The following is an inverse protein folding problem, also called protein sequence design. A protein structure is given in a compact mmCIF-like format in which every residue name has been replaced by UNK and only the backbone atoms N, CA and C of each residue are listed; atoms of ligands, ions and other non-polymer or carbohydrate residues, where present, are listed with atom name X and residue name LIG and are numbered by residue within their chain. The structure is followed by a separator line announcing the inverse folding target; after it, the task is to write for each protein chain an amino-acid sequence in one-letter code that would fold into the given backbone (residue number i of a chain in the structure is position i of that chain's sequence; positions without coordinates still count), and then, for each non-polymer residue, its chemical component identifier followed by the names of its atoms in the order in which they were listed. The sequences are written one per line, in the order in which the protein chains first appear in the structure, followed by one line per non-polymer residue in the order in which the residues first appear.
data_IF_541442657101
#
_entry.id   IF_541442657101
#
_cell.length_a   1.000
_cell.length_b   1.000
_cell.length_c   1.000
_cell.angle_alpha   90.00
_cell.angle_beta   90.00
_cell.angle_gamma   90.00
#
_symmetry.space_group_name_H-M   'P 1'
#
loop_
_entity.id
_entity.type
_entity.pdbx_description
1 polymer ?
#
# COMPACT_ATOMS: atom_id res chain seq x y z
N UNK A 1 12.66 -19.75 -38.57
CA UNK A 1 14.16 -20.34 -37.92
C UNK A 1 14.20 -21.67 -38.31
N UNK A 2 14.99 -21.96 -38.62
CA UNK A 2 15.52 -23.42 -39.08
C UNK A 2 15.33 -24.50 -38.34
N UNK A 3 15.19 -25.69 -38.22
CA UNK A 3 15.22 -26.89 -37.39
C UNK A 3 16.52 -27.20 -36.56
N UNK A 4 17.60 -26.40 -37.62
CA UNK A 4 19.09 -26.73 -36.07
C UNK A 4 19.28 -25.60 -35.95
N UNK A 5 18.75 -24.48 -35.72
CA UNK A 5 18.91 -23.38 -34.47
C UNK A 5 18.76 -23.43 -33.62
N UNK A 6 19.96 -23.47 -31.85
CA UNK A 6 19.72 -23.44 -30.93
C UNK A 6 18.82 -22.32 -30.41
N UNK A 7 17.86 -22.96 -29.74
CA UNK A 7 16.66 -22.26 -28.63
C UNK A 7 16.87 -21.78 -27.51
N UNK A 8 16.53 -20.52 -27.41
CA UNK A 8 17.39 -20.30 -26.68
C UNK A 8 16.85 -20.89 -25.36
N UNK A 9 17.64 -21.11 -24.55
CA UNK A 9 16.95 -22.25 -22.66
C UNK A 9 15.95 -20.91 -22.29
N UNK A 10 14.78 -21.04 -22.13
CA UNK A 10 14.04 -20.16 -21.18
C UNK A 10 14.25 -19.61 -19.89
N UNK A 11 15.27 -20.69 -19.33
CA UNK A 11 16.17 -20.36 -17.93
C UNK A 11 17.16 -19.16 -18.00
N UNK A 12 17.60 -19.19 -19.27
CA UNK A 12 18.74 -18.10 -19.63
C UNK A 12 18.28 -16.38 -19.50
N UNK A 13 16.90 -16.64 -20.12
CA UNK A 13 16.26 -15.12 -19.91
C UNK A 13 15.77 -14.94 -17.89
N UNK A 14 15.85 -15.34 -17.48
CA UNK A 14 15.79 -14.89 -15.90
C UNK A 14 17.01 -15.27 -15.35
N UNK A 15 17.83 -16.02 -16.15
CA UNK A 15 19.25 -15.96 -15.22
C UNK A 15 19.93 -14.49 -15.95
N UNK A 16 19.32 -13.98 -16.91
CA UNK A 16 19.97 -12.97 -17.60
C UNK A 16 19.36 -11.19 -16.62
N UNK A 17 18.23 -11.66 -16.29
CA UNK A 17 17.35 -10.67 -15.56
C UNK A 17 17.83 -10.60 -14.33
N UNK A 18 18.63 -11.27 -13.36
CA UNK A 18 18.90 -11.50 -12.14
C UNK A 18 20.29 -10.86 -12.08
N UNK A 19 21.42 -11.27 -13.11
CA UNK A 19 22.54 -11.20 -12.98
C UNK A 19 23.12 -9.58 -13.87
N UNK A 20 21.75 -9.50 -14.33
CA UNK A 20 22.28 -8.18 -15.87
C UNK A 20 21.54 -6.97 -15.27
N UNK A 21 20.40 -7.13 -14.55
CA UNK A 21 19.57 -6.12 -14.60
C UNK A 21 19.18 -5.96 -12.52
N UNK A 22 19.42 -6.57 -12.23
CA UNK A 22 19.34 -6.22 -10.77
C UNK A 22 19.82 -5.07 -10.40
N UNK A 23 21.21 -4.51 -10.62
CA UNK A 23 21.93 -2.95 -10.19
C UNK A 23 21.58 -1.58 -11.32
N UNK A 24 20.90 -2.70 -12.48
CA UNK A 24 20.48 -1.41 -13.26
C UNK A 24 19.88 -0.20 -13.33
N UNK A 25 18.68 -0.32 -12.24
CA UNK A 25 17.93 0.47 -11.98
C UNK A 25 16.66 0.89 -13.19
N UNK A 26 16.65 -0.24 -14.09
CA UNK A 26 16.07 -0.46 -15.12
C UNK A 26 14.61 0.50 -15.25
N UNK A 27 14.07 0.75 -14.45
CA UNK A 27 12.69 1.48 -14.67
C UNK A 27 13.64 2.76 -14.67
N UNK A 28 14.29 3.43 -13.92
CA UNK A 28 14.64 4.91 -13.85
C UNK A 28 15.32 4.92 -15.21
N UNK A 29 16.25 4.16 -15.54
CA UNK A 29 17.29 4.25 -16.87
C UNK A 29 16.39 4.29 -17.87
N UNK A 30 14.96 3.55 -18.53
CA UNK A 30 13.81 3.87 -19.09
C UNK A 30 12.99 4.76 -19.28
N UNK A 31 12.58 5.13 -18.36
CA UNK A 31 12.20 6.64 -17.94
C UNK A 31 12.62 7.72 -18.67
N UNK A 32 14.40 7.71 -18.06
CA UNK A 32 14.99 9.02 -18.56
C UNK A 32 15.14 9.14 -19.87
N UNK A 33 15.16 8.00 -20.48
CA UNK A 33 15.64 7.56 -22.07
C UNK A 33 14.59 8.21 -23.12
N UNK A 34 13.34 7.96 -22.59
CA UNK A 34 12.08 8.05 -23.52
C UNK A 34 12.18 9.94 -22.93
N UNK A 35 11.93 9.89 -21.32
CA UNK A 35 11.71 11.59 -21.34
C UNK A 35 12.70 12.81 -21.69
N UNK A 36 13.64 12.28 -22.04
CA UNK A 36 15.01 13.15 -23.06
C UNK A 36 14.91 13.21 -24.38
N UNK A 37 14.14 11.88 -24.90
CA UNK A 37 13.77 11.94 -26.54
C UNK A 37 12.37 12.99 -26.49
N UNK A 38 11.66 12.80 -25.61
CA UNK A 38 10.48 13.73 -25.58
C UNK A 38 10.61 15.31 -25.42
N UNK A 39 11.43 15.56 -24.91
CA UNK A 39 12.10 16.99 -24.42
C UNK A 39 12.95 17.25 -25.73
N UNK A 40 13.74 16.63 -26.39
CA UNK A 40 14.84 16.49 -27.49
C UNK A 40 13.90 17.03 -28.74
N UNK A 41 12.73 16.03 -28.82
CA UNK A 41 11.56 16.47 -30.00
C UNK A 41 10.66 17.39 -30.04
N UNK A 42 10.58 18.22 -28.83
CA UNK A 42 9.81 19.50 -28.38
C UNK A 42 8.24 18.73 -28.28
N UNK A 43 7.98 17.07 -27.36
CA UNK A 43 6.96 16.66 -27.52
C UNK A 43 6.11 16.96 -25.90
N UNK A 44 7.07 17.29 -24.95
CA UNK A 44 6.87 17.80 -23.80
C UNK A 44 7.37 19.20 -23.95
N UNK A 45 6.30 19.74 -23.21
CA UNK A 45 5.78 21.15 -23.35
C UNK A 45 5.67 21.71 -21.92
N UNK A 46 4.97 21.23 -21.19
CA UNK A 46 4.68 21.32 -19.96
C UNK A 46 5.74 21.44 -19.16
N UNK A 47 4.98 22.52 -17.78
CA UNK A 47 6.19 22.53 -16.48
C UNK A 47 5.34 21.88 -15.07
N UNK A 48 4.05 21.23 -16.00
CA UNK A 48 3.24 20.42 -14.66
C UNK A 48 3.82 18.95 -15.09
N UNK A 49 3.40 18.60 -13.69
CA UNK A 49 3.24 16.74 -13.21
C UNK A 49 2.32 16.32 -12.93
N UNK A 50 1.09 15.53 -13.20
CA UNK A 50 -0.14 15.10 -12.20
C UNK A 50 0.63 13.29 -11.81
N UNK A 51 0.40 13.46 -10.28
CA UNK A 51 1.01 12.02 -9.58
C UNK A 51 -0.52 11.41 -9.07
N UNK A 52 -0.25 10.18 -9.01
CA UNK A 52 -0.73 9.15 -8.74
C UNK A 52 -0.52 7.96 -8.06
N UNK A 53 -1.29 7.15 -7.45
CA UNK A 53 -0.92 5.45 -7.65
C UNK A 53 -1.83 4.77 -8.24
N UNK A 54 -1.10 3.58 -8.65
CA UNK A 54 -1.91 2.33 -8.97
C UNK A 54 -1.57 1.14 -8.41
N UNK A 55 -2.23 0.25 -8.16
CA UNK A 55 -2.36 -0.59 -7.58
C UNK A 55 -2.24 -1.95 -8.56
N UNK A 56 -1.43 -2.91 -8.49
CA UNK A 56 -0.74 -4.33 -8.96
C UNK A 56 -1.41 -5.39 -7.74
N UNK A 57 -1.73 -6.45 -8.52
CA UNK A 57 -2.16 -7.58 -7.27
C UNK A 57 -0.80 -8.60 -7.64
N UNK A 58 -0.58 -8.80 -6.41
CA UNK A 58 0.32 -10.36 -6.64
C UNK A 58 -0.16 -11.02 -7.08
N UNK A 59 0.92 -11.78 -8.34
CA UNK A 59 0.83 -13.31 -8.53
C UNK A 59 -0.22 -13.84 -7.88
N UNK A 60 0.13 -14.33 -6.91
CA UNK A 60 0.12 -15.29 -5.37
C UNK A 60 -0.91 -14.47 -4.53
N UNK A 61 -1.99 -15.12 -4.05
CA UNK A 61 -2.25 -15.35 -3.23
C UNK A 61 -2.07 -15.14 -1.83
N UNK A 62 -2.25 -14.14 -0.59
CA UNK A 62 -1.85 -14.55 0.41
C UNK A 62 -2.69 -15.57 1.42
N UNK A 63 -1.94 -16.92 1.82
CA UNK A 63 -2.65 -17.64 2.61
C UNK A 63 -2.82 -17.72 4.02
N UNK A 64 -3.87 -17.98 4.72
CA UNK A 64 -4.14 -17.76 5.61
C UNK A 64 -2.94 -19.14 6.43
N UNK A 65 -2.63 -18.55 7.97
CA UNK A 65 -2.14 -19.80 8.65
C UNK A 65 -2.68 -21.15 8.45
N UNK A 66 -3.90 -21.29 8.80
CA UNK A 66 -4.88 -22.28 8.15
C UNK A 66 -5.70 -22.92 7.31
N UNK A 67 -4.98 -21.99 6.04
CA UNK A 67 -4.74 -22.77 4.65
C UNK A 67 -3.72 -23.38 4.55
N UNK A 68 -2.91 -22.60 4.98
CA UNK A 68 -1.13 -23.24 5.14
C UNK A 68 -1.11 -24.82 5.68
N UNK A 69 -1.67 -24.94 7.05
CA UNK A 69 -1.66 -26.37 7.87
C UNK A 69 -2.79 -27.12 6.85
N UNK A 70 -3.91 -26.47 6.22
CA UNK A 70 -4.26 -27.69 5.65
C UNK A 70 -3.63 -28.24 4.08
N UNK A 71 -3.18 -27.05 3.62
CA UNK A 71 -2.54 -27.39 2.47
C UNK A 71 -1.67 -28.57 2.64
N UNK A 72 -0.51 -28.32 3.64
CA UNK A 72 0.25 -29.21 4.10
C UNK A 72 -0.16 -30.50 4.77
N UNK A 73 -1.28 -30.58 5.59
CA UNK A 73 -1.95 -31.99 6.16
C UNK A 73 -2.49 -32.57 4.62
N UNK A 74 -2.69 -31.54 3.70
CA UNK A 74 -3.44 -32.80 2.47
C UNK A 74 -2.19 -33.12 1.56
N UNK A 75 -0.87 -32.62 1.55
CA UNK A 75 -0.20 -33.03 0.97
C UNK A 75 0.24 -34.49 1.34
N UNK A 76 0.87 -34.10 2.52
CA UNK A 76 1.18 -35.24 3.93
C UNK A 76 0.57 -36.44 3.75
N UNK A 77 -0.80 -36.39 3.52
CA UNK A 77 -2.30 -37.23 3.38
C UNK A 77 -1.82 -38.16 1.65
N UNK A 78 -1.79 -37.26 1.24
CA UNK A 78 -1.80 -37.53 -0.02
C UNK A 78 -0.75 -38.38 -0.62
N UNK A 79 0.24 -37.58 -0.01
CA UNK A 79 1.94 -38.87 0.12
C UNK A 79 2.07 -40.09 0.64
N UNK A 80 0.79 -40.65 1.62
CA UNK A 80 1.00 -41.65 2.18
C UNK A 80 -0.48 -42.61 1.95
N UNK A 81 -1.41 -41.93 1.15
CA UNK A 81 -2.29 -42.36 0.80
C UNK A 81 -2.13 -43.22 -0.49
N UNK A 82 -0.51 -42.89 -0.96
CA UNK A 82 -0.12 -43.65 -2.45
C UNK A 82 0.75 -44.70 -2.45
N UNK A 83 1.24 -44.54 -0.66
CA UNK A 83 1.83 -46.05 -0.60
C UNK A 83 1.19 -46.82 0.20
N UNK A 84 -0.16 -46.59 1.07
CA UNK A 84 -1.10 -47.38 1.86
C UNK A 84 -2.28 -46.61 2.27
N UNK A 85 -3.25 -46.94 1.42
CA UNK A 85 -4.44 -46.61 1.65
C UNK A 85 -5.42 -46.63 2.71
N UNK A 86 -5.49 -48.19 3.31
CA UNK A 86 -5.67 -48.52 4.19
C UNK A 86 -5.65 -47.50 5.49
N UNK A 87 -5.02 -46.79 5.34
CA UNK A 87 -4.61 -46.00 6.53
C UNK A 87 -5.46 -44.69 6.84
N UNK A 88 -6.30 -44.58 5.64
CA UNK A 88 -7.61 -43.52 5.89
C UNK A 88 -8.30 -43.60 7.22
N UNK A 89 -8.55 -45.06 7.54
CA UNK A 89 -9.37 -45.37 8.67
C UNK A 89 -8.74 -45.09 10.08
N UNK A 90 -7.51 -44.61 10.20
CA UNK A 90 -6.42 -44.59 11.27
C UNK A 90 -6.46 -43.23 11.44
N UNK A 91 -6.62 -42.44 10.67
CA UNK A 91 -6.13 -40.89 10.46
C UNK A 91 -7.43 -40.29 10.78
N UNK A 92 -7.24 -39.16 12.02
CA UNK A 92 -7.70 -38.11 12.64
C UNK A 92 -8.76 -37.56 11.52
N UNK A 93 -10.23 -37.20 12.23
CA UNK A 93 -11.55 -36.41 11.23
C UNK A 93 -10.72 -35.17 11.49
N UNK A 94 -11.10 -34.80 9.92
CA UNK A 94 -10.98 -33.23 9.68
C UNK A 94 -11.79 -32.37 10.41
N UNK A 95 -11.24 -31.71 10.67
CA UNK A 95 -11.70 -30.50 11.36
C UNK A 95 -13.04 -29.68 10.54
N UNK A 96 -14.09 -29.64 11.13
CA UNK A 96 -15.10 -28.84 10.01
C UNK A 96 -15.50 -27.37 10.76
N UNK A 97 -14.95 -26.68 11.37
CA UNK A 97 -14.77 -25.30 12.10
C UNK A 97 -13.65 -24.35 11.27
N UNK A 98 -13.76 -23.70 11.37
CA UNK A 98 -12.82 -22.04 10.86
C UNK A 98 -12.23 -22.02 12.05
N UNK A 99 -12.12 -22.38 12.94
CA UNK A 99 -11.13 -22.26 13.78
C UNK A 99 -9.40 -22.77 13.87
N UNK A 100 -8.60 -21.31 14.09
CA UNK A 100 -7.11 -22.15 13.88
C UNK A 100 -6.85 -23.17 14.79
N UNK A 101 -7.00 -23.21 15.94
CA UNK A 101 -6.92 -24.00 17.43
C UNK A 101 -6.92 -25.60 16.77
N UNK A 102 -8.41 -25.99 16.21
CA UNK A 102 -8.80 -26.81 15.70
C UNK A 102 -7.94 -27.37 14.77
N UNK A 103 -7.82 -26.72 13.74
CA UNK A 103 -6.71 -27.33 12.97
C UNK A 103 -5.82 -27.81 12.88
N UNK A 104 -4.57 -27.07 14.50
CA UNK A 104 -3.47 -27.49 14.65
C UNK A 104 -3.88 -28.72 15.47
N UNK A 105 -4.65 -28.90 16.30
CA UNK A 105 -4.73 -30.07 17.18
C UNK A 105 -5.22 -31.08 16.16
N UNK A 106 -5.39 -31.04 14.76
CA UNK A 106 -5.59 -32.02 13.98
C UNK A 106 -4.32 -32.31 13.47
N UNK A 107 -3.78 -31.30 12.76
CA UNK A 107 -2.32 -31.60 12.53
C UNK A 107 -1.18 -32.11 13.56
N UNK A 108 -1.23 -32.04 14.96
CA UNK A 108 -0.61 -32.96 16.10
C UNK A 108 -1.01 -34.17 15.81
N UNK A 109 -2.26 -34.44 16.03
CA UNK A 109 -3.03 -35.87 15.94
C UNK A 109 -2.73 -36.52 15.09
N UNK A 110 -2.37 -35.92 13.87
CA UNK A 110 -1.94 -36.35 12.23
C UNK A 110 -0.46 -37.17 12.17
N UNK A 111 0.48 -36.07 12.71
CA UNK A 111 1.91 -36.30 13.32
C UNK A 111 2.11 -37.23 14.06
N UNK A 112 1.36 -37.21 14.98
CA UNK A 112 1.56 -38.35 16.18
C UNK A 112 1.42 -39.94 15.31
N UNK A 113 0.09 -40.07 14.80
CA UNK A 113 -0.25 -41.38 13.99
C UNK A 113 0.87 -41.43 13.26
N UNK A 114 1.27 -41.00 12.40
CA UNK A 114 2.40 -40.83 11.49
C UNK A 114 3.86 -41.98 11.44
N UNK A 115 4.10 -40.52 13.15
CA UNK A 115 5.05 -40.96 13.87
C UNK A 115 5.26 -42.33 14.62
N UNK A 116 4.43 -42.86 15.00
CA UNK A 116 3.57 -43.71 15.80
C UNK A 116 4.07 -45.06 14.88
N UNK A 117 4.01 -45.21 13.25
CA UNK A 117 4.25 -46.48 12.22
C UNK A 117 5.26 -45.93 11.47
N UNK A 118 5.91 -47.07 12.15
CA UNK A 118 7.18 -47.35 11.72
C UNK A 118 7.49 -47.67 10.39
N UNK A 119 6.82 -48.03 9.63
CA UNK A 119 6.67 -47.83 8.29
C UNK A 119 6.91 -46.51 7.69
N UNK A 120 6.31 -45.51 7.96
CA UNK A 120 6.00 -44.37 7.04
C UNK A 120 7.90 -43.63 7.46
N UNK A 121 7.78 -43.56 8.65
CA UNK A 121 8.67 -42.34 9.16
C UNK A 121 10.21 -42.85 8.65
N UNK A 122 10.80 -43.86 7.77
CA UNK A 122 11.74 -44.01 7.43
C UNK A 122 11.80 -43.56 5.81
N UNK A 123 10.80 -43.34 5.05
CA UNK A 123 10.60 -43.18 4.26
C UNK A 123 11.01 -41.79 3.39
N UNK A 124 11.81 -41.58 2.44
CA UNK A 124 12.18 -39.80 2.25
C UNK A 124 11.06 -39.16 1.31
N UNK A 125 10.00 -39.53 0.76
CA UNK A 125 9.01 -38.84 0.01
C UNK A 125 8.38 -38.73 1.24
N UNK A 126 8.01 -39.60 2.27
CA UNK A 126 7.23 -38.67 3.58
C UNK A 126 7.93 -37.88 4.83
N UNK A 127 9.12 -38.28 4.86
CA UNK A 127 9.99 -37.52 5.82
C UNK A 127 9.54 -36.19 5.41
N UNK A 128 9.73 -35.06 4.25
CA UNK A 128 10.19 -34.31 3.85
C UNK A 128 8.25 -33.48 4.14
N UNK A 129 7.46 -34.13 4.15
CA UNK A 129 6.43 -33.44 4.26
C UNK A 129 5.87 -33.44 5.29
N UNK A 130 6.03 -34.38 6.28
CA UNK A 130 6.28 -34.69 7.89
C UNK A 130 6.60 -33.78 9.00
N UNK A 131 8.20 -33.26 8.35
CA UNK A 131 8.89 -31.95 8.78
C UNK A 131 8.58 -30.78 8.56
N UNK A 132 8.07 -30.51 7.37
CA UNK A 132 7.65 -29.52 7.01
C UNK A 132 6.39 -29.66 7.50
N UNK A 133 5.40 -30.25 7.75
CA UNK A 133 3.99 -29.73 8.72
C UNK A 133 4.40 -29.49 10.48
N UNK A 134 5.49 -29.87 10.89
CA UNK A 134 6.11 -29.84 11.80
C UNK A 134 6.53 -28.94 12.31
N UNK A 135 7.57 -28.51 11.51
CA UNK A 135 7.81 -27.28 11.59
C UNK A 135 6.47 -25.70 11.49
N UNK A 136 5.68 -26.11 10.89
CA UNK A 136 4.52 -25.43 10.22
C UNK A 136 4.12 -25.45 12.29
N UNK A 137 3.80 -26.17 12.38
CA UNK A 137 2.91 -26.11 13.92
C UNK A 137 3.72 -25.92 15.00
N UNK A 138 4.69 -25.86 14.87
CA UNK A 138 6.11 -25.50 16.21
C UNK A 138 6.06 -23.96 16.11
N UNK A 139 5.71 -23.39 14.47
CA UNK A 139 6.10 -22.02 14.00
C UNK A 139 5.27 -21.13 15.05
N UNK A 140 5.66 -19.66 15.60
CA UNK A 140 4.56 -19.05 15.62
C UNK A 140 3.64 -18.32 14.60
N UNK A 141 2.28 -18.66 14.84
CA UNK A 141 1.41 -18.85 13.83
C UNK A 141 1.38 -17.33 13.10
N UNK A 142 1.38 -16.41 14.21
CA UNK A 142 1.51 -14.62 13.52
C UNK A 142 2.68 -14.60 12.26
N UNK A 143 3.66 -15.26 12.06
CA UNK A 143 4.96 -15.29 11.46
C UNK A 143 4.42 -15.95 10.08
N UNK A 144 3.26 -16.84 10.19
CA UNK A 144 3.18 -17.72 9.05
C UNK A 144 2.41 -17.33 8.07
N UNK A 145 2.47 -15.94 7.82
CA UNK A 145 1.66 -15.49 6.62
C UNK A 145 2.67 -16.14 5.49
N UNK A 146 3.09 -17.35 4.86
CA UNK A 146 3.58 -17.07 3.97
C UNK A 146 3.00 -17.34 2.81
N UNK A 147 3.37 -15.92 2.48
CA UNK A 147 3.38 -15.65 1.10
C UNK A 147 4.82 -15.75 0.09
N UNK A 148 4.45 -16.81 -0.93
CA UNK A 148 5.42 -16.88 -2.19
C UNK A 148 5.48 -15.78 -2.92
N UNK A 149 5.21 -14.21 -2.26
CA UNK A 149 6.09 -13.51 -2.56
C UNK A 149 5.76 -12.24 -1.80
N UNK A 150 7.47 -11.82 -0.62
CA UNK A 150 7.66 -11.70 0.26
C UNK A 150 7.51 -10.16 0.16
N UNK A 151 7.65 -9.62 -0.24
CA UNK A 151 7.68 -8.56 -0.69
C UNK A 151 6.04 -7.68 -0.93
N UNK A 152 5.39 -8.47 -1.28
CA UNK A 152 3.48 -8.51 -2.17
C UNK A 152 3.00 -7.72 -0.81
N UNK A 153 2.40 -6.96 -0.26
CA UNK A 153 1.28 -6.55 1.00
C UNK A 153 -0.20 -6.19 0.58
N UNK A 154 -0.35 -6.41 2.03
CA UNK A 154 -2.49 -6.01 1.64
C UNK A 154 -2.41 -4.17 1.44
N UNK A 155 -2.95 -3.72 0.72
CA UNK A 155 -2.87 -2.53 0.57
C UNK A 155 -4.31 -1.89 0.40
N UNK A 156 -5.04 -1.13 0.84
CA UNK A 156 -6.41 -0.37 0.74
C UNK A 156 -6.81 0.46 -0.55
N UNK A 157 -7.58 0.24 -1.16
CA UNK A 157 -7.91 1.51 -2.15
C UNK A 157 -9.02 2.20 -1.46
N UNK A 158 -10.12 1.43 -0.58
CA UNK A 158 -11.02 2.43 -0.03
C UNK A 158 -11.20 1.99 1.53
N UNK A 159 -11.95 2.47 2.12
CA UNK A 159 -12.33 2.14 3.57
C UNK A 159 -13.23 0.49 3.06
N UNK A 160 -13.59 -0.13 2.21
CA UNK A 160 -14.27 -1.44 2.51
C UNK A 160 -13.26 -2.67 1.31
N UNK A 161 -12.51 -2.00 0.77
CA UNK A 161 -11.81 -1.87 -0.58
C UNK A 161 -9.99 -2.50 -0.29
N UNK A 162 -9.51 -3.58 -0.23
CA UNK A 162 -8.03 -4.37 -0.30
C UNK A 162 -7.78 -4.69 -1.43
N UNK A 163 -6.46 -4.94 -1.49
CA UNK A 163 -5.48 -5.54 -2.55
C UNK A 163 -4.44 -5.98 -2.10
N UNK A 164 -3.84 -7.62 -2.25
CA UNK A 164 -2.76 -8.16 -1.72
C UNK A 164 -1.79 -7.63 -3.31
N UNK A 165 -0.77 -7.18 -2.88
CA UNK A 165 0.22 -6.74 -4.15
C UNK A 165 1.36 -5.63 -3.83
N UNK A 166 1.09 -4.78 -5.28
CA UNK A 166 1.83 -3.71 -5.16
C UNK A 166 1.24 -2.50 -5.16
N UNK A 167 2.68 -1.32 -5.08
CA UNK A 167 1.56 -0.12 -5.48
C UNK A 167 2.92 0.96 -6.35
N UNK A 168 2.77 1.20 -7.73
CA UNK A 168 3.40 2.57 -8.61
C UNK A 168 2.46 3.21 -8.56
N UNK A 169 4.00 4.37 -7.71
CA UNK A 169 3.53 5.62 -7.65
C UNK A 169 3.76 5.90 -8.82
N UNK A 170 3.28 7.24 -9.63
CA UNK A 170 3.61 7.65 -11.08
C UNK A 170 3.58 9.16 -10.96
N UNK A 171 4.65 9.92 -11.93
CA UNK A 171 4.37 11.08 -12.26
C UNK A 171 4.24 11.21 -13.93
N UNK A 172 3.74 12.01 -13.87
CA UNK A 172 3.41 12.02 -15.38
C UNK A 172 2.99 13.62 -16.21
N UNK A 173 3.76 13.74 -16.93
CA UNK A 173 3.03 15.43 -18.15
C UNK A 173 1.60 15.50 -18.63
N UNK A 174 1.44 16.87 -18.12
CA UNK A 174 0.20 16.92 -18.83
C UNK A 174 -0.14 16.16 -20.74
N UNK A 175 1.76 16.42 -21.45
CA UNK A 175 1.19 15.35 -22.53
C UNK A 175 0.65 13.87 -22.40
N UNK A 176 0.65 13.46 -21.18
CA UNK A 176 0.92 11.90 -21.18
C UNK A 176 1.90 11.38 -21.25
N UNK A 177 2.83 12.20 -20.65
CA UNK A 177 4.43 11.36 -20.90
C UNK A 177 4.51 10.53 -19.14
N UNK A 178 5.13 9.46 -19.00
CA UNK A 178 5.67 9.28 -17.29
C UNK A 178 6.89 9.52 -17.39
N UNK A 179 6.73 11.02 -16.33
CA UNK A 179 8.33 11.49 -16.06
C UNK A 179 8.87 10.77 -15.05
N UNK A 180 8.38 10.33 -14.01
CA UNK A 180 8.80 9.32 -12.78
C UNK A 180 7.97 8.34 -12.90
N UNK A 181 8.39 6.83 -12.05
CA UNK A 181 7.88 5.96 -10.99
C UNK A 181 8.64 5.58 -10.07
N UNK A 182 8.13 4.82 -9.30
CA UNK A 182 8.54 3.72 -8.39
C UNK A 182 7.61 2.69 -7.67
N UNK A 183 8.27 1.71 -7.72
CA UNK A 183 7.70 0.33 -6.81
C UNK A 183 7.20 0.34 -5.69
N UNK A 184 6.50 -0.07 -4.81
CA UNK A 184 6.62 0.03 -3.50
C UNK A 184 5.83 -1.84 -3.20
N UNK A 185 6.24 -1.91 -1.78
CA UNK A 185 4.93 -2.44 -1.37
C UNK A 185 3.54 -1.92 -0.62
N UNK A 186 2.78 -2.63 -1.20
CA UNK A 186 1.07 -2.08 -1.32
C UNK A 186 0.90 -1.62 0.02
N UNK A 187 1.13 -1.89 1.41
CA UNK A 187 1.11 -0.88 2.35
C UNK A 187 1.34 0.77 2.36
N UNK A 188 2.01 0.80 1.17
CA UNK A 188 3.19 2.51 1.45
C UNK A 188 2.04 3.46 1.30
N UNK A 189 2.47 4.52 1.98
CA UNK A 189 0.94 5.45 1.72
C UNK A 189 1.92 6.62 0.10
N UNK A 190 1.03 7.24 -0.22
CA UNK A 190 0.90 7.21 -1.78
C UNK A 190 1.45 9.09 -0.97
N UNK A 191 0.81 9.89 -0.43
CA UNK A 191 1.70 11.24 -0.09
C UNK A 191 3.33 11.48 0.28
N UNK A 192 3.66 10.47 0.41
CA UNK A 192 5.13 10.01 1.12
C UNK A 192 6.17 10.06 -0.03
N UNK A 193 5.67 9.71 -1.00
CA UNK A 193 6.10 9.28 -2.09
C UNK A 193 6.38 10.32 -3.28
N UNK A 194 5.82 11.61 -2.97
CA UNK A 194 5.53 13.01 -4.04
C UNK A 194 7.31 13.50 -4.05
N UNK A 195 7.98 13.95 -3.07
CA UNK A 195 8.82 14.67 -2.98
C UNK A 195 10.12 13.88 -3.97
N UNK A 196 9.93 12.52 -3.55
CA UNK A 196 10.73 11.57 -4.65
C UNK A 196 10.21 11.45 -6.36
N UNK A 197 9.00 11.77 -6.54
CA UNK A 197 8.78 11.70 -7.55
C UNK A 197 8.52 13.12 -8.59
N UNK A 198 8.84 14.12 -7.74
CA UNK A 198 9.29 15.59 -8.21
C UNK A 198 10.75 15.76 -8.54
N UNK A 199 11.66 14.65 -7.28
CA UNK A 199 13.08 14.81 -8.21
C UNK A 199 13.83 14.29 -9.16
N UNK A 200 12.55 12.58 -9.19
CA UNK A 200 12.88 12.16 -10.25
C UNK A 200 12.74 12.35 -11.67
N UNK A 201 10.87 12.88 -11.18
CA UNK A 201 11.21 13.98 -12.99
C UNK A 201 11.67 15.04 -13.18
N UNK A 202 12.93 15.58 -12.41
CA UNK A 202 13.64 16.84 -12.66
C UNK A 202 14.86 16.03 -12.82
N UNK A 203 15.34 14.69 -12.24
CA UNK A 203 16.71 14.81 -12.76
C UNK A 203 16.45 13.85 -14.71
N UNK A 204 15.38 13.66 -15.14
CA UNK A 204 15.36 13.28 -16.34
C UNK A 204 15.58 14.45 -17.48
N UNK A 205 15.39 15.69 -16.92
CA UNK A 205 15.49 17.26 -17.40
C UNK A 205 14.18 17.58 -17.65
N UNK A 206 13.05 17.05 -16.90
CA UNK A 206 11.70 18.23 -16.88
C UNK A 206 11.92 18.89 -15.93
N UNK A 207 11.01 20.35 -16.52
CA UNK A 207 11.19 21.85 -15.14
C UNK A 207 9.82 21.35 -14.27
N UNK A 208 9.73 21.14 -13.19
CA UNK A 208 8.16 20.97 -12.64
C UNK A 208 8.12 22.14 -12.12
N UNK A 209 7.24 23.05 -12.20
CA UNK A 209 6.90 24.06 -11.64
C UNK A 209 4.93 23.88 -10.50
N UNK A 210 4.44 22.37 -11.59
CA UNK A 210 3.20 22.49 -10.76
C UNK A 210 2.90 21.37 -10.75
N UNK A 211 2.64 20.65 -9.65
CA UNK A 211 2.16 19.19 -9.05
C UNK A 211 0.46 19.13 -8.90
N UNK A 212 0.28 18.05 -9.91
CA UNK A 212 -1.21 18.25 -9.55
C UNK A 212 -1.41 16.03 -9.14
N UNK A 213 -2.30 16.37 -8.39
CA UNK A 213 -2.49 14.86 -7.02
C UNK A 213 -3.40 15.12 -6.56
N UNK A 214 -3.67 13.74 -5.83
CA UNK A 214 -5.28 13.73 -4.67
C UNK A 214 -4.94 14.47 -3.45
N UNK A 215 -6.22 13.78 -2.78
CA UNK A 215 -5.95 14.65 -1.19
C UNK A 215 -5.00 13.80 -0.55
N UNK A 216 -4.39 12.61 -0.69
CA UNK A 216 -2.79 11.69 -0.20
C UNK A 216 -2.10 12.85 -0.34
N UNK A 217 -1.43 13.79 -1.13
CA UNK A 217 -0.50 14.35 -1.48
C UNK A 217 -0.48 15.97 -0.30
N UNK A 218 -1.54 16.09 0.10
CA UNK A 218 -1.63 17.47 0.45
C UNK A 218 -1.15 17.41 2.37
N UNK A 219 -0.15 16.69 2.53
CA UNK A 219 0.26 16.18 3.90
C UNK A 219 1.17 17.81 4.02
N UNK A 220 1.23 17.91 5.12
CA UNK A 220 2.05 19.27 5.89
C UNK A 220 3.70 19.44 5.20
N UNK A 221 4.12 18.14 5.04
CA UNK A 221 5.55 18.30 4.71
C UNK A 221 5.99 18.44 2.92
N UNK A 222 4.56 17.94 2.43
CA UNK A 222 4.58 18.06 0.72
C UNK A 222 3.89 19.13 0.57
N UNK A 223 3.36 20.09 1.13
CA UNK A 223 3.03 21.76 0.88
C UNK A 223 4.06 22.35 1.74
N UNK A 224 5.16 22.57 3.00
CA UNK A 224 6.56 22.90 2.92
C UNK A 224 7.34 22.69 2.20
N UNK A 225 7.37 21.46 1.47
CA UNK A 225 8.65 21.39 0.71
C UNK A 225 8.37 21.99 -0.53
N UNK A 226 7.13 21.94 -1.21
CA UNK A 226 6.38 22.72 -2.50
C UNK A 226 6.92 24.06 -2.31
N UNK A 227 6.38 24.66 -1.19
CA UNK A 227 6.60 26.09 -0.98
C UNK A 227 8.15 26.48 -1.27
N UNK A 228 8.98 25.76 -0.24
CA UNK A 228 10.44 26.15 -0.02
C UNK A 228 10.92 26.16 -1.87
N UNK A 229 10.79 24.97 -2.49
CA UNK A 229 11.24 24.64 -4.19
C UNK A 229 9.91 25.35 -4.93
N UNK A 230 9.35 26.52 -4.97
CA UNK A 230 8.43 27.26 -5.75
C UNK A 230 7.32 26.44 -6.37
N UNK A 231 7.03 25.57 -6.01
CA UNK A 231 6.25 24.10 -6.92
C UNK A 231 4.87 24.17 -6.51
N UNK A 232 4.07 24.89 -7.07
CA UNK A 232 2.45 25.28 -7.10
C UNK A 232 1.80 23.57 -6.77
N UNK A 233 1.56 23.23 -5.49
CA UNK A 233 0.94 22.40 -5.41
C UNK A 233 -0.80 22.28 -5.33
N UNK A 234 -1.32 21.05 -6.48
CA UNK A 234 -2.47 21.34 -6.66
C UNK A 234 -3.08 19.89 -5.78
N UNK A 235 -3.20 19.84 -4.62
CA UNK A 235 -3.59 19.14 -4.30
C UNK A 235 -4.90 19.14 -3.15
N UNK A 236 -6.24 18.88 -2.84
CA UNK A 236 -7.42 19.44 -2.02
C UNK A 236 -6.97 18.85 -1.02
N UNK A 237 -7.00 19.44 0.23
CA UNK A 237 -7.25 19.08 1.59
C UNK A 237 -7.92 17.92 1.95
N UNK A 238 -7.17 17.02 3.19
CA UNK A 238 -8.44 15.61 3.63
C UNK A 238 -9.10 16.50 4.13
N UNK A 239 -10.45 16.39 3.79
CA UNK A 239 -11.42 16.34 4.89
C UNK A 239 -11.21 16.48 6.23
N UNK A 240 -9.99 15.73 7.09
CA UNK A 240 -9.74 15.62 8.18
C UNK A 240 -9.46 16.85 9.02
N UNK A 241 -8.24 17.27 7.72
CA UNK A 241 -7.40 18.68 8.03
C UNK A 241 -8.30 19.68 8.01
N UNK A 242 -9.30 19.64 7.48
CA UNK A 242 -10.20 20.78 7.23
C UNK A 242 -11.55 20.46 8.21
N UNK A 243 -12.28 19.89 8.45
CA UNK A 243 -12.93 19.46 9.46
C UNK A 243 -12.75 19.08 10.61
N UNK A 244 -11.58 18.22 10.80
CA UNK A 244 -11.13 17.43 11.99
C UNK A 244 -12.10 16.49 12.31
N UNK A 245 -11.46 15.98 13.34
CA UNK A 245 -12.45 14.40 13.57
C UNK A 245 -13.69 14.70 14.12
N UNK A 246 -14.46 15.59 13.99
CA UNK A 246 -15.75 16.08 14.32
C UNK A 246 -16.51 15.23 13.77
N UNK A 247 -17.18 14.46 14.31
CA UNK A 247 -18.67 14.00 13.91
C UNK A 247 -19.81 15.13 13.84
N UNK A 248 -20.64 15.27 12.93
CA UNK A 248 -21.24 16.12 13.01
C UNK A 248 -22.29 16.54 14.42
N UNK A 249 -22.33 15.45 15.03
CA UNK A 249 -23.03 14.78 16.43
C UNK A 249 -21.78 15.19 17.55
N UNK A 250 -20.31 15.91 17.64
CA UNK A 250 -19.79 15.97 18.94
C UNK A 250 -20.21 17.33 19.29
N UNK A 251 -20.96 16.72 20.64
CA UNK A 251 -21.61 17.19 21.47
C UNK A 251 -20.82 18.38 22.61
N UNK A 252 -19.34 18.75 22.01
CA UNK A 252 -18.33 19.47 22.63
C UNK A 252 -18.29 20.96 22.40
N UNK A 253 -18.95 21.57 23.26
CA UNK A 253 -18.92 22.94 22.77
C UNK A 253 -17.57 23.88 23.16
N UNK A 254 -16.81 24.66 22.51
CA UNK A 254 -15.78 25.55 22.85
C UNK A 254 -16.15 26.76 23.56
N UNK A 255 -16.25 26.72 24.99
CA UNK A 255 -16.31 27.88 25.55
C UNK A 255 -14.92 29.06 25.85
N UNK A 256 -15.23 30.42 25.40
CA UNK A 256 -14.24 31.35 24.69
C UNK A 256 -13.55 31.84 25.96
N UNK A 257 -14.29 32.56 27.24
CA UNK A 257 -14.27 32.71 28.14
C UNK A 257 -13.17 31.81 28.98
N UNK A 258 -13.44 30.44 29.17
CA UNK A 258 -12.64 29.42 29.69
C UNK A 258 -11.80 28.84 28.89
N UNK A 259 -11.75 29.39 27.49
CA UNK A 259 -10.84 28.81 26.95
C UNK A 259 -10.38 27.12 26.75
N UNK A 260 -11.88 26.37 26.97
CA UNK A 260 -11.50 25.35 27.46
C UNK A 260 -13.02 24.77 26.50
N UNK A 261 -13.21 23.12 26.24
CA UNK A 261 -14.30 22.54 26.11
C UNK A 261 -15.28 22.60 26.91
N UNK A 262 -16.88 22.38 27.09
CA UNK A 262 -17.59 21.72 27.60
C UNK A 262 -18.16 20.57 26.84
N UNK A 263 -18.39 19.45 27.88
CA UNK A 263 -18.96 17.70 27.34
C UNK A 263 -20.62 18.56 27.38
N UNK A 264 -21.15 17.66 26.43
CA UNK A 264 -22.80 17.50 26.38
C UNK A 264 -23.21 17.41 27.56
N UNK A 265 -22.89 17.43 28.75
CA UNK A 265 -23.58 17.08 30.36
C UNK A 265 -23.06 18.69 30.80
N UNK A 266 -22.42 19.36 30.35
CA UNK A 266 -22.05 20.53 30.71
C UNK A 266 -20.90 20.86 31.73
N UNK A 267 -20.25 19.43 31.54
CA UNK A 267 -18.39 19.65 32.42
C UNK A 267 -17.63 19.96 31.39
N UNK A 268 -16.44 21.24 32.10
CA UNK A 268 -15.49 21.92 31.72
C UNK A 268 -14.34 21.02 31.96
N UNK A 269 -13.46 20.52 30.64
CA UNK A 269 -12.09 20.05 30.34
C UNK A 269 -11.59 21.11 31.59
N UNK A 270 -10.70 19.89 32.49
CA UNK A 270 -9.87 20.24 33.45
C UNK A 270 -8.80 20.52 33.18
N UNK A 271 -8.25 19.88 32.06
CA UNK A 271 -6.44 20.59 31.60
C UNK A 271 -6.55 20.61 30.05
N UNK A 272 -5.55 20.92 29.52
CA UNK A 272 -5.51 21.24 28.12
C UNK A 272 -3.81 21.10 27.82
N UNK A 273 -3.73 19.84 26.59
CA UNK A 273 -2.04 19.92 26.90
C UNK A 273 -1.92 20.25 25.03
N UNK A 274 -1.18 20.85 24.51
CA UNK A 274 -0.58 20.11 23.10
C UNK A 274 0.20 19.86 23.13
N UNK A 275 0.57 18.47 21.88
CA UNK A 275 0.94 17.77 21.30
C UNK A 275 1.50 17.91 19.45
N UNK A 276 2.60 17.22 19.46
CA UNK A 276 3.51 17.50 17.94
C UNK A 276 4.16 18.65 18.27
N UNK A 277 5.01 18.85 17.01
CA UNK A 277 5.77 19.52 16.45
C UNK A 277 5.15 20.86 15.81
N UNK A 278 5.67 22.29 15.97
CA UNK A 278 5.05 22.89 14.87
C UNK A 278 5.50 23.00 13.66
N UNK A 279 7.07 22.72 13.39
CA UNK A 279 7.70 22.94 12.23
C UNK A 279 7.51 21.77 11.23
N UNK A 280 7.23 20.68 11.46
CA UNK A 280 7.60 19.52 10.86
C UNK A 280 6.46 18.39 11.41
N UNK A 281 6.45 17.77 10.64
CA UNK A 281 5.25 16.11 10.67
C UNK A 281 3.69 16.56 10.85
N UNK A 282 3.04 15.89 11.41
CA UNK A 282 1.26 16.35 11.89
C UNK A 282 1.29 17.00 12.14
N UNK A 283 -0.05 17.84 12.57
CA UNK A 283 -0.49 18.67 12.69
C UNK A 283 -0.33 19.01 14.39
N UNK A 284 -0.30 19.82 14.92
CA UNK A 284 -0.32 19.82 16.62
C UNK A 284 -1.75 20.02 16.69
N UNK A 285 -2.08 19.13 17.87
CA UNK A 285 -2.97 18.56 18.27
C UNK A 285 -2.99 19.04 19.83
N UNK A 286 -4.30 19.92 20.11
CA UNK A 286 -5.03 20.28 21.70
C UNK A 286 -5.67 19.30 21.98
N UNK A 287 -5.20 18.71 23.14
CA UNK A 287 -6.17 17.57 24.13
C UNK A 287 -6.28 18.24 24.61
N UNK A 288 -7.50 17.99 25.26
CA UNK A 288 -8.73 18.54 26.31
C UNK A 288 -9.13 17.34 27.09
N UNK A 289 -8.95 16.98 28.52
CA UNK A 289 -8.92 16.24 29.29
C UNK A 289 -9.80 16.34 30.20
N UNK A 290 -10.91 15.59 30.84
CA UNK A 290 -12.56 16.05 31.18
C UNK A 290 -11.97 14.58 32.75
N UNK A 291 -12.75 15.22 33.97
CA UNK A 291 -12.85 14.60 35.28
C UNK A 291 -13.23 13.20 34.87
N UNK A 292 -12.10 12.20 34.95
CA UNK A 292 -13.15 10.71 34.89
C UNK A 292 -14.28 10.64 35.69
N UNK A 293 -14.10 10.70 36.94
CA UNK A 293 -15.10 10.19 38.03
C UNK A 293 -16.18 11.13 37.77
N UNK A 294 -16.15 12.32 37.50
CA UNK A 294 -17.58 12.53 36.79
C UNK A 294 -17.83 11.87 35.64
N UNK A 295 -17.20 11.61 34.32
CA UNK A 295 -17.99 10.60 33.24
C UNK A 295 -17.98 9.20 33.83
N UNK A 296 -17.53 9.18 34.99
CA UNK A 296 -18.39 7.46 35.44
C UNK A 296 -19.64 7.79 36.15
N UNK A 297 -19.81 8.67 36.71
CA UNK A 297 -21.28 8.42 37.14
C UNK A 297 -22.39 9.68 36.23
N UNK A 298 -21.54 10.01 35.17
CA UNK A 298 -22.61 10.46 33.89
C UNK A 298 -23.73 9.96 33.68
N UNK A 299 -25.12 10.87 33.67
CA UNK A 299 -26.33 10.29 33.00
C UNK A 299 -25.96 9.81 31.73
N UNK A 300 -25.33 10.57 30.48
CA UNK A 300 -25.01 10.71 29.30
C UNK A 300 -23.91 9.82 29.14
N UNK A 301 -23.08 9.04 29.51
CA UNK A 301 -21.96 8.39 29.49
C UNK A 301 -22.16 7.59 28.63
N UNK A 302 -22.95 6.63 28.09
CA UNK A 302 -23.22 5.94 26.85
C UNK A 302 -23.07 6.34 25.73
N UNK A 303 -21.98 5.67 25.36
CA UNK A 303 -21.69 5.90 23.33
C UNK A 303 -20.22 6.88 23.82
N UNK A 304 -20.35 7.79 25.23
CA UNK A 304 -19.07 8.60 25.28
C UNK A 304 -17.92 8.19 26.58
N UNK A 305 -17.98 7.76 27.38
CA UNK A 305 -17.02 6.90 27.83
C UNK A 305 -17.51 5.31 28.23
N UNK A 306 -15.75 5.09 27.74
CA UNK A 306 -15.76 3.58 27.74
C UNK A 306 -15.42 3.02 29.65
N UNK A 307 -16.06 2.44 30.13
CA UNK A 307 -16.51 1.70 31.22
C UNK A 307 -14.75 1.22 31.63
N UNK A 308 -14.30 1.28 32.54
CA UNK A 308 -12.40 1.22 33.11
C UNK A 308 -11.73 2.08 32.19
N UNK A 309 -11.96 3.20 31.23
CA UNK A 309 -10.99 4.07 31.14
C UNK A 309 -10.71 5.31 31.94
N UNK A 310 -9.10 5.01 31.51
CA UNK A 310 -8.08 5.86 33.01
C UNK A 310 -8.28 7.40 32.65
N UNK A 311 -9.20 7.74 31.21
CA UNK A 311 -9.06 9.00 31.24
C UNK A 311 -10.00 9.49 30.05
N UNK A 312 -10.60 10.42 29.92
CA UNK A 312 -11.81 10.71 28.93
C UNK A 312 -10.97 12.30 28.28
N UNK A 313 -10.92 12.67 27.02
CA UNK A 313 -9.91 13.23 26.33
C UNK A 313 -11.16 13.77 25.38
N UNK A 314 -10.88 14.91 24.68
CA UNK A 314 -11.54 15.56 23.48
C UNK A 314 -10.07 16.36 22.66
N UNK A 315 -9.86 16.00 21.55
CA UNK A 315 -8.74 16.53 20.96
C UNK A 315 -9.30 17.09 19.43
N UNK A 316 -8.65 18.02 19.15
CA UNK A 316 -8.45 19.01 18.05
C UNK A 316 -7.46 19.63 17.45
N UNK A 317 -7.54 19.06 16.32
CA UNK A 317 -5.97 19.43 15.06
C UNK A 317 -6.08 20.30 15.28
N UNK A 318 -4.88 21.43 15.65
CA UNK A 318 -4.74 23.00 14.82
C UNK A 318 -3.86 22.87 13.67
N UNK A 319 -5.03 23.73 12.63
CA UNK A 319 -4.23 23.65 11.27
C UNK A 319 -2.65 24.78 11.53
N UNK A 320 -2.01 23.96 10.27
CA UNK A 320 -0.72 24.89 9.64
C UNK A 320 -1.10 26.02 9.40
N UNK A 321 -0.50 27.09 8.98
CA UNK A 321 -0.34 28.15 7.96
C UNK A 321 -0.23 27.17 6.68
N UNK A 322 0.23 26.39 6.25
CA UNK A 322 0.26 26.08 5.16
C UNK A 322 -0.79 25.22 4.73
N UNK A 323 -1.79 24.61 5.47
CA UNK A 323 -2.73 24.27 4.98
C UNK A 323 -3.97 25.25 5.45
N UNK A 324 -3.97 26.35 6.10
CA UNK A 324 -4.24 27.96 5.48
C UNK A 324 -4.21 28.44 4.53
N UNK A 325 -3.29 28.37 4.18
CA UNK A 325 -2.91 28.80 2.26
C UNK A 325 -3.07 28.02 1.30
N UNK A 326 -2.93 26.62 1.79
CA UNK A 326 -3.74 25.46 0.90
C UNK A 326 -4.97 25.78 1.12
N UNK A 327 -6.06 25.77 1.80
CA UNK A 327 -7.28 25.96 1.70
C UNK A 327 -8.08 27.39 0.97
N UNK A 328 -6.63 28.37 0.87
CA UNK A 328 -7.45 29.94 0.24
C UNK A 328 -7.46 29.13 -0.72
N UNK A 329 -5.84 28.58 -1.37
CA UNK A 329 -5.73 28.33 -2.48
C UNK A 329 -6.53 27.12 -3.29
N UNK A 330 -7.06 26.59 -2.48
CA UNK A 330 -8.50 25.62 -3.33
C UNK A 330 -9.71 26.72 -4.10
N UNK A 331 -9.50 27.16 -3.40
CA UNK A 331 -10.96 28.49 -3.85
C UNK A 331 -10.78 28.94 -4.92
N UNK A 332 -9.50 29.14 -5.45
CA UNK A 332 -9.14 30.27 -7.07
C UNK A 332 -9.91 29.10 -7.84
N UNK A 333 -9.92 29.93 -9.11
CA UNK A 333 -10.10 29.32 -10.12
C UNK A 333 -9.03 28.47 -10.89
N UNK A 334 -7.60 29.44 -10.84
CA UNK A 334 -6.44 28.42 -11.12
C UNK A 334 -6.36 26.98 -10.57
N UNK A 335 -6.46 26.75 -9.28
CA UNK A 335 -7.11 25.64 -8.88
C UNK A 335 -7.71 24.64 -9.09
N UNK A 336 -9.16 25.54 -9.26
CA UNK A 336 -9.87 24.58 -9.65
C UNK A 336 -9.88 24.08 -11.18
N UNK A 337 -9.70 24.86 -12.05
CA UNK A 337 -9.10 24.61 -13.65
C UNK A 337 -8.03 23.69 -13.65
N UNK A 338 -6.80 23.60 -12.86
CA UNK A 338 -5.60 22.62 -12.63
C UNK A 338 -6.02 21.11 -12.26
N UNK A 339 -7.11 21.08 -11.17
CA UNK A 339 -7.52 20.07 -10.49
C UNK A 339 -8.02 19.37 -11.35
N UNK A 340 -8.77 19.78 -12.64
CA UNK A 340 -9.97 18.78 -13.45
C UNK A 340 -8.80 17.84 -14.42
N UNK A 341 -7.41 18.06 -14.82
CA UNK A 341 -6.34 17.61 -15.56
C UNK A 341 -6.39 16.13 -14.53
N UNK A 342 -6.54 15.86 -13.69
CA UNK A 342 -6.41 15.03 -12.90
C UNK A 342 -7.16 13.36 -13.40
N UNK A 343 -7.70 13.86 -14.47
CA UNK A 343 -7.96 12.42 -14.50
C UNK A 343 -6.98 12.12 -16.07
N UNK A 344 -6.25 12.56 -16.48
CA UNK A 344 -5.57 12.29 -17.46
C UNK A 344 -4.65 11.26 -17.27
N UNK A 345 -4.26 10.94 -15.87
CA UNK A 345 -3.38 9.82 -14.71
C UNK A 345 -3.96 8.84 -14.45
N UNK A 346 -5.77 9.26 -14.69
CA UNK A 346 -6.54 7.93 -13.88
C UNK A 346 -7.07 6.73 -15.72
N UNK A 347 -6.51 7.62 -16.93
CA UNK A 347 -6.94 7.23 -18.12
C UNK A 347 -5.40 6.69 -18.35
N UNK A 348 -4.21 6.75 -17.57
CA UNK A 348 -2.85 6.53 -17.83
C UNK A 348 -3.03 5.08 -17.10
N UNK A 349 -3.33 4.80 -15.90
CA UNK A 349 -3.33 4.12 -14.79
C UNK A 349 -4.10 2.96 -15.75
N UNK A 350 -5.18 3.29 -16.14
CA UNK A 350 -6.28 2.57 -16.91
C UNK A 350 -5.37 1.81 -18.32
N UNK A 351 -4.76 2.55 -19.09
CA UNK A 351 -4.01 2.15 -19.91
C UNK A 351 -3.07 1.13 -19.37
N UNK A 352 -2.33 1.45 -18.57
CA UNK A 352 -1.42 0.45 -18.06
C UNK A 352 -2.08 -0.92 -18.04
N UNK A 353 -2.82 -0.80 -16.63
CA UNK A 353 -3.79 -2.39 -16.44
C UNK A 353 -4.33 -2.91 -17.71
N UNK A 354 -4.76 -2.13 -18.49
CA UNK A 354 -6.02 -3.02 -19.26
C UNK A 354 -5.52 -3.12 -20.50
N UNK A 355 -4.10 -2.67 -21.43
CA UNK A 355 -3.72 -2.87 -22.43
C UNK A 355 -2.62 -3.24 -21.85
N UNK A 356 -1.49 -3.39 -21.21
CA UNK A 356 -0.02 -3.42 -20.94
C UNK A 356 0.48 -5.03 -19.68
N UNK A 357 -0.82 -5.31 -19.27
CA UNK A 357 -0.63 -6.02 -18.54
C UNK A 357 -0.42 -5.79 -17.09
N UNK A 358 -0.77 -4.74 -16.37
CA UNK A 358 -0.03 -4.43 -15.30
C UNK A 358 -1.53 -4.10 -14.26
N UNK A 359 -2.29 -5.03 -14.41
CA UNK A 359 -3.33 -5.15 -12.81
C UNK A 359 -3.03 -6.25 -12.37
N UNK A 360 -1.99 -7.45 -12.49
CA UNK A 360 -1.42 -8.45 -12.15
C UNK A 360 -0.16 -8.36 -12.46
N UNK A 361 0.84 -8.96 -11.28
CA UNK A 361 2.24 -9.15 -11.38
C UNK A 361 2.67 -10.57 -11.93
N UNK A 362 3.70 -10.51 -13.08
CA UNK A 362 3.91 -11.46 -13.89
C UNK A 362 4.90 -11.92 -13.34
N UNK A 363 5.64 -11.53 -12.28
CA UNK A 363 6.64 -12.33 -11.17
C UNK A 363 6.50 -11.56 -9.32
N UNK A 364 7.40 -12.48 -8.75
CA UNK A 364 7.09 -12.13 -7.37
C UNK A 364 8.21 -11.30 -7.10
N UNK A 365 8.22 -10.36 -6.28
CA UNK A 365 9.21 -9.75 -5.45
C UNK A 365 9.38 -8.23 -6.15
N UNK A 366 9.81 -7.36 -5.55
CA UNK A 366 9.72 -5.86 -6.14
C UNK A 366 10.40 -5.64 -7.34
N UNK A 367 11.76 -6.37 -7.13
CA UNK A 367 12.75 -6.49 -8.22
C UNK A 367 11.83 -7.17 -9.61
N UNK A 368 10.99 -8.27 -9.50
CA UNK A 368 10.13 -8.60 -10.59
C UNK A 368 9.70 -7.84 -11.09
N UNK A 369 8.16 -6.88 -10.24
CA UNK A 369 7.75 -5.50 -10.00
C UNK A 369 8.23 -4.45 -10.89
N UNK A 370 9.36 -3.97 -10.46
CA UNK A 370 10.34 -2.92 -10.96
C UNK A 370 10.80 -3.28 -12.86
N UNK A 371 11.45 -4.65 -13.14
CA UNK A 371 10.87 -4.87 -14.56
C UNK A 371 9.55 -4.87 -14.81
N UNK A 372 8.40 -5.33 -14.55
CA UNK A 372 7.13 -5.01 -15.48
C UNK A 372 6.93 -3.82 -16.05
N UNK A 373 7.43 -2.81 -14.83
CA UNK A 373 6.74 -1.39 -14.81
C UNK A 373 8.09 -0.40 -15.86
N UNK A 374 9.00 -0.77 -15.57
CA UNK A 374 10.05 -0.59 -16.64
C UNK A 374 9.51 -0.84 -18.10
N UNK A 375 9.17 -2.12 -18.31
CA UNK A 375 8.81 -2.23 -19.61
C UNK A 375 7.23 -1.74 -20.28
N UNK A 376 6.59 -1.98 -19.07
CA UNK A 376 5.37 -1.37 -19.79
C UNK A 376 5.07 -0.11 -19.78
N UNK A 377 5.87 0.70 -18.88
CA UNK A 377 5.99 2.34 -18.21
C UNK A 377 6.74 3.05 -19.74
N UNK A 378 7.98 2.06 -20.52
CA UNK A 378 8.79 2.31 -21.33
C UNK A 378 7.79 2.53 -23.00
N UNK A 379 7.30 0.70 -23.12
CA UNK A 379 6.18 0.75 -24.29
C UNK A 379 5.11 2.25 -24.37
N UNK A 380 4.50 2.57 -23.53
CA UNK A 380 3.24 3.74 -23.00
C UNK A 380 4.08 4.92 -23.51
N UNK A 381 5.68 4.94 -22.98
CA UNK A 381 5.85 6.87 -23.18
C UNK A 381 6.14 6.47 -24.54
N UNK A 382 6.80 5.77 -25.49
CA UNK A 382 7.21 5.46 -26.78
C UNK A 382 6.10 5.65 -27.65
N UNK A 383 5.17 5.04 -27.43
CA UNK A 383 3.71 4.86 -28.17
C UNK A 383 2.80 6.34 -28.42
N UNK A 384 3.30 6.99 -26.68
CA UNK A 384 2.80 8.20 -26.53
C UNK A 384 3.32 9.29 -27.40
N UNK A 385 5.05 9.41 -27.35
CA UNK A 385 5.61 10.03 -28.20
C UNK A 385 5.33 9.86 -29.68
N UNK A 386 5.51 8.47 -30.09
CA UNK A 386 5.21 8.41 -31.14
C UNK A 386 3.91 9.00 -32.23
N UNK A 387 3.03 9.02 -31.16
CA UNK A 387 1.46 9.65 -31.53
C UNK A 387 1.82 10.88 -31.31
N UNK A 388 2.49 11.85 -30.68
CA UNK A 388 2.26 13.24 -30.71
C UNK A 388 3.03 14.03 -31.83
N UNK A 389 4.13 13.49 -32.09
CA UNK A 389 4.72 13.67 -33.11
C UNK A 389 4.36 13.79 -34.68
N UNK A 390 3.39 12.85 -34.89
CA UNK A 390 2.49 12.66 -36.05
C UNK A 390 1.52 13.46 -36.49
N UNK A 391 1.07 14.10 -34.80
CA UNK A 391 0.15 15.19 -35.24
C UNK A 391 0.07 16.73 -35.09
#
# INVERSE_FOLDING_TARGET
MAPEEEVIDPSLLTKFRKLRLKDMKLLDLLIDKTVKIAIAKGVIRSTSIIVDATHTKARYTQKTPQEVLRERSKKLRKTIYTLDESIKNIFPSKPVTDVIEDEIEYCRQLIAVIEQDGRFTGLPKVSEPLNLLKETVADDLEHLQTSADPDAKVGHKSADSSFFGYKTHIAMSEERIITAAMVTTGEQPDGKQLQTLIEKSKTTGMKVETVIGDTAYSEKDNLLYSAQNEIELVAKLNPLITQGNRKKEDEFEFNKDAGRYVCKAGHLATRRARQGKKDRGKNQTDTYYFDVEKCKRCQLREGCYKEGAKSKTYSVSIKSQEHLTQATFQESETFKAKAKERYKIEAKNSELKHRHGYDVASSSGLFGMEIQGAMAIFAVNLKRIVKLMWQ
#
